data_IF_851099443017
#
_entry.id   IF_851099443017
#
_cell.length_a   1.000
_cell.length_b   1.000
_cell.length_c   1.000
_cell.angle_alpha   90.00
_cell.angle_beta   90.00
_cell.angle_gamma   90.00
#
_symmetry.space_group_name_H-M   'P 1'
#
loop_
_entity.id
_entity.type
_entity.pdbx_description
1 polymer ?
#
# COMPACT_ATOMS: atom_id res chain seq x y z
N UNK A 1 3.43 7.83 15.58
CA UNK A 1 4.15 7.80 14.92
C UNK A 1 3.63 8.04 13.35
N UNK A 2 4.63 8.14 12.59
CA UNK A 2 4.50 8.50 11.39
C UNK A 2 4.30 6.78 10.43
N UNK A 3 3.88 7.46 9.65
CA UNK A 3 3.68 5.84 8.48
C UNK A 3 4.23 6.13 7.37
N UNK A 4 5.51 5.55 6.72
CA UNK A 4 6.01 5.77 5.60
C UNK A 4 5.60 4.28 4.84
N UNK A 5 4.85 4.83 3.67
CA UNK A 5 4.76 3.70 2.68
C UNK A 5 5.59 3.38 2.43
N UNK A 6 5.47 1.73 1.86
CA UNK A 6 6.54 0.99 0.99
C UNK A 6 6.56 1.42 -0.46
N UNK A 7 7.47 1.98 -1.47
CA UNK A 7 7.57 1.65 -2.63
C UNK A 7 7.74 0.38 -3.04
N UNK A 8 7.75 -0.59 -2.45
CA UNK A 8 8.35 -2.10 -3.08
C UNK A 8 7.56 -2.48 -4.21
N UNK A 9 6.37 -2.18 -4.50
CA UNK A 9 5.30 -2.37 -5.48
C UNK A 9 6.12 -1.25 -6.65
N UNK A 10 6.77 -0.96 -6.20
CA UNK A 10 7.30 0.64 -7.58
C UNK A 10 7.98 -0.04 -8.59
N UNK A 11 9.36 -0.83 -7.76
CA UNK A 11 10.32 -1.05 -9.00
C UNK A 11 9.66 -2.48 -9.53
N UNK A 12 8.22 -3.34 -9.00
CA UNK A 12 7.79 -4.31 -10.00
C UNK A 12 6.93 -3.55 -10.87
N UNK A 13 6.43 -2.68 -10.45
CA UNK A 13 5.23 -2.14 -12.14
C UNK A 13 6.22 -1.07 -12.62
N UNK A 14 7.50 -0.82 -12.38
CA UNK A 14 8.48 -0.54 -13.17
C UNK A 14 8.94 -1.58 -13.97
N UNK A 15 9.36 -2.71 -13.21
CA UNK A 15 9.61 -4.11 -14.18
C UNK A 15 8.80 -4.25 -15.01
N UNK A 16 7.78 -4.57 -15.05
CA UNK A 16 6.93 -4.74 -15.66
C UNK A 16 6.41 -3.95 -17.08
N UNK A 17 6.56 -2.79 -16.56
CA UNK A 17 6.40 -1.65 -17.73
C UNK A 17 7.78 -1.55 -18.65
N UNK A 18 8.87 -1.51 -17.84
CA UNK A 18 9.97 -1.85 -18.87
C UNK A 18 10.41 -3.47 -19.85
N UNK A 19 9.81 -4.39 -19.07
CA UNK A 19 9.42 -5.79 -19.90
C UNK A 19 8.66 -5.52 -20.83
N UNK A 20 7.01 -5.26 -20.76
CA UNK A 20 6.32 -5.02 -21.33
C UNK A 20 7.12 -3.99 -23.09
N UNK A 21 7.70 -2.76 -22.28
CA UNK A 21 8.47 -2.38 -23.85
C UNK A 21 9.52 -2.81 -24.67
N UNK A 22 10.24 -3.43 -23.76
CA UNK A 22 11.24 -4.20 -24.23
C UNK A 22 10.75 -5.60 -25.07
N UNK A 23 9.77 -6.32 -24.89
CA UNK A 23 8.89 -7.44 -25.39
C UNK A 23 8.67 -6.29 -27.21
N UNK A 24 8.32 -5.47 -26.64
CA UNK A 24 7.44 -4.49 -27.75
C UNK A 24 8.87 -4.47 -29.07
N UNK A 25 10.03 -3.90 -28.69
CA UNK A 25 11.07 -3.89 -28.98
C UNK A 25 11.81 -5.35 -29.68
N UNK A 26 11.08 -5.88 -29.15
CA UNK A 26 12.09 -7.68 -29.71
C UNK A 26 10.98 -8.21 -30.28
N UNK A 27 9.63 -7.81 -30.55
CA UNK A 27 8.93 -8.08 -32.23
C UNK A 27 9.31 -7.48 -33.24
N UNK A 28 10.33 -7.92 -34.29
CA UNK A 28 10.05 -7.21 -35.73
C UNK A 28 9.47 -6.78 -36.12
N UNK A 29 8.90 -5.73 -36.54
CA UNK A 29 7.81 -5.18 -37.08
C UNK A 29 8.39 -5.36 -38.49
N UNK A 30 7.91 -6.61 -39.01
CA UNK A 30 8.79 -6.48 -40.43
C UNK A 30 7.67 -5.55 -41.55
N UNK A 31 8.49 -4.75 -41.88
CA UNK A 31 8.71 -3.36 -42.83
C UNK A 31 6.97 -2.62 -43.00
N UNK A 32 6.19 -2.80 -41.95
CA UNK A 32 4.90 -2.21 -41.63
C UNK A 32 4.39 -1.15 -40.36
N UNK A 33 5.07 -1.27 -39.74
CA UNK A 33 5.32 -0.52 -38.63
C UNK A 33 5.53 0.55 -38.77
N UNK A 34 5.01 1.92 -39.08
CA UNK A 34 5.17 3.19 -39.42
C UNK A 34 5.76 3.94 -38.23
N UNK A 35 6.72 4.81 -38.01
CA UNK A 35 7.77 5.56 -37.00
C UNK A 35 6.98 6.27 -36.10
N UNK A 36 4.98 6.28 -36.35
CA UNK A 36 4.25 7.00 -36.09
C UNK A 36 3.39 6.37 -33.89
N UNK A 37 3.80 4.78 -35.00
CA UNK A 37 3.10 3.38 -34.18
C UNK A 37 4.35 3.29 -33.25
N UNK A 38 5.39 3.05 -33.25
CA UNK A 38 6.42 2.58 -32.49
C UNK A 38 6.57 4.14 -31.58
N UNK A 39 6.36 5.54 -31.84
CA UNK A 39 6.24 6.47 -30.90
C UNK A 39 5.08 6.68 -29.96
N UNK A 40 3.83 6.42 -30.71
CA UNK A 40 2.55 6.15 -29.82
C UNK A 40 2.72 4.75 -28.73
N UNK A 41 3.20 3.95 -28.89
CA UNK A 41 3.35 2.83 -27.74
C UNK A 41 4.11 3.08 -26.74
N UNK A 42 5.44 4.46 -27.41
CA UNK A 42 5.93 4.96 -26.03
C UNK A 42 5.67 5.91 -25.67
N UNK A 43 4.79 6.33 -26.23
CA UNK A 43 3.73 7.43 -25.33
C UNK A 43 2.62 6.78 -24.17
N UNK A 44 2.15 5.74 -24.43
CA UNK A 44 1.28 5.34 -23.84
C UNK A 44 1.90 4.59 -22.50
N UNK A 45 3.45 3.79 -22.74
CA UNK A 45 4.12 3.72 -21.79
C UNK A 45 4.88 4.46 -20.79
N UNK A 46 5.07 5.89 -21.27
CA UNK A 46 5.58 6.86 -20.46
C UNK A 46 3.96 7.39 -19.80
N UNK A 47 3.49 7.73 -20.12
CA UNK A 47 1.74 7.76 -19.89
C UNK A 47 1.74 7.09 -18.53
N UNK A 48 1.48 5.50 -18.35
CA UNK A 48 1.42 4.47 -18.04
C UNK A 48 2.52 4.63 -16.46
N UNK A 49 3.52 4.61 -16.70
CA UNK A 49 4.22 5.26 -16.03
C UNK A 49 4.69 6.18 -15.07
N UNK A 50 4.17 7.81 -15.75
CA UNK A 50 3.87 8.95 -14.71
C UNK A 50 2.33 8.75 -14.08
N UNK A 51 1.80 7.87 -14.83
CA UNK A 51 0.24 7.49 -14.15
C UNK A 51 0.32 6.75 -12.70
N UNK A 52 1.02 5.71 -12.87
CA UNK A 52 1.49 5.28 -11.09
C UNK A 52 2.33 5.92 -10.41
N UNK A 53 3.39 6.70 -11.02
CA UNK A 53 3.93 8.04 -9.84
C UNK A 53 2.99 8.99 -9.55
N UNK A 54 1.51 8.92 -10.19
CA UNK A 54 1.29 10.06 -9.65
C UNK A 54 0.32 9.37 -8.84
N UNK A 55 -0.14 8.33 -8.85
CA UNK A 55 -1.29 7.12 -7.95
C UNK A 55 -0.13 7.29 -6.21
N UNK A 56 1.02 7.02 -6.92
CA UNK A 56 1.90 6.26 -5.71
C UNK A 56 1.66 7.89 -4.70
N UNK A 57 2.22 9.10 -5.35
CA UNK A 57 2.72 10.22 -4.82
C UNK A 57 1.24 10.52 -3.88
N UNK A 58 -0.04 10.12 -5.00
CA UNK A 58 -1.44 10.63 -4.03
C UNK A 58 -1.67 9.63 -2.86
N UNK A 59 -0.65 8.20 -2.53
CA UNK A 59 -1.02 8.07 -1.51
C UNK A 59 -0.46 8.49 -0.23
N UNK A 60 -2.16 8.68 0.68
CA UNK A 60 -2.41 9.78 1.72
C UNK A 60 -1.44 9.22 2.73
N UNK A 61 -0.44 10.01 3.29
CA UNK A 61 0.46 9.99 4.58
C UNK A 61 -0.43 9.71 5.80
N UNK A 62 -0.11 8.62 6.45
CA UNK A 62 -0.88 8.40 7.91
C UNK A 62 0.31 8.28 8.77
N UNK A 63 -0.66 8.49 9.92
CA UNK A 63 0.24 8.95 11.41
C UNK A 63 -1.11 8.10 12.37
N UNK A 64 -0.60 7.48 13.07
CA UNK A 64 -1.19 6.54 14.69
C UNK A 64 -0.67 7.82 15.72
N UNK A 65 -1.43 7.84 16.52
CA UNK A 65 -1.35 8.58 17.49
C UNK A 65 -1.83 7.78 18.73
N UNK A 66 -1.52 8.07 20.18
CA UNK A 66 -2.54 7.81 21.78
C UNK A 66 -4.30 8.12 21.39
N UNK A 67 -4.27 9.46 20.45
CA UNK A 67 -5.62 9.60 20.24
C UNK A 67 -6.40 8.91 19.18
N UNK A 68 -5.94 8.33 18.38
CA UNK A 68 -6.32 7.44 17.34
C UNK A 68 -5.71 7.52 15.90
N UNK A 69 -5.96 7.13 14.98
CA UNK A 69 -5.45 6.77 13.39
C UNK A 69 -5.58 8.04 12.70
N UNK A 70 -5.15 8.88 12.18
CA UNK A 70 -4.74 9.94 11.11
C UNK A 70 -4.84 9.85 9.99
N UNK A 71 -4.93 10.38 9.10
CA UNK A 71 -4.62 10.44 7.51
C UNK A 71 -4.59 11.53 6.92
N UNK A 72 -3.78 12.06 6.04
CA UNK A 72 -3.37 13.43 5.58
C UNK A 72 -4.24 13.39 4.26
N UNK A 73 -4.57 14.69 4.15
CA UNK A 73 -5.56 15.05 2.82
C UNK A 73 -4.65 15.64 1.98
N UNK A 74 -5.04 15.76 0.42
CA UNK A 74 -4.37 15.78 -0.76
C UNK A 74 -4.10 17.60 -0.53
N UNK A 75 -5.19 17.88 0.75
CA UNK A 75 -5.04 19.65 0.97
C UNK A 75 -3.89 20.16 2.06
N UNK A 76 -2.99 18.95 2.09
CA UNK A 76 -2.30 19.26 3.17
C UNK A 76 -2.49 18.99 4.79
N UNK A 77 -4.10 19.25 4.64
CA UNK A 77 -4.26 18.70 6.37
C UNK A 77 -4.31 17.62 6.75
N UNK A 78 -4.51 17.48 7.84
CA UNK A 78 -4.34 15.74 8.85
C UNK A 78 -5.83 15.66 9.27
N UNK A 79 -6.61 14.52 9.15
CA UNK A 79 -7.91 13.86 9.09
C UNK A 79 -7.99 12.98 9.62
N UNK A 80 -8.79 13.51 11.27
CA UNK A 80 -8.24 11.98 12.46
C UNK A 80 -9.50 10.84 11.51
N UNK A 81 -9.33 9.91 11.03
CA UNK A 81 -10.18 8.90 10.72
C UNK A 81 -10.63 8.04 11.58
N UNK A 82 -9.97 7.52 12.60
CA UNK A 82 -10.86 6.78 13.97
C UNK A 82 -10.13 7.15 15.06
N UNK A 83 -11.11 7.88 16.04
CA UNK A 83 -10.53 8.29 17.48
C UNK A 83 -9.88 6.71 18.56
N UNK A 84 -9.56 6.94 18.73
CA UNK A 84 -9.52 5.31 20.31
C UNK A 84 -10.57 6.01 21.25
N UNK A 85 -11.33 5.07 21.24
CA UNK A 85 -12.10 5.11 22.81
C UNK A 85 -11.46 4.40 23.96
N UNK A 86 -12.41 5.01 24.72
CA UNK A 86 -11.78 4.25 26.40
C UNK A 86 -11.96 2.91 26.57
N UNK A 87 -10.70 2.11 26.83
CA UNK A 87 -10.54 0.53 26.60
C UNK A 87 -10.58 -0.21 25.16
N UNK A 88 -9.90 0.93 24.29
CA UNK A 88 -10.07 0.50 22.97
C UNK A 88 -8.39 0.41 22.60
N UNK A 89 -7.55 -0.39 21.99
CA UNK A 89 -6.55 -0.17 21.91
C UNK A 89 -6.15 -0.67 20.38
N UNK A 90 -4.85 -0.41 19.99
CA UNK A 90 -4.39 -1.18 18.34
C UNK A 90 -3.74 -2.06 18.77
N UNK A 91 -3.71 -3.09 17.67
CA UNK A 91 -3.39 -4.69 17.83
C UNK A 91 -2.60 -5.05 16.68
N UNK A 92 -1.91 -5.84 16.17
CA UNK A 92 -1.22 -6.26 15.31
C UNK A 92 -2.28 -7.79 15.06
N UNK A 93 -2.78 -8.49 14.02
CA UNK A 93 -3.09 -9.64 13.67
C UNK A 93 -2.48 -9.57 12.14
N UNK A 94 -2.42 -11.40 11.81
CA UNK A 94 -2.16 -11.44 10.51
C UNK A 94 -1.63 -10.27 9.65
N UNK A 95 -0.56 -9.87 9.64
CA UNK A 95 -0.12 -8.78 8.86
C UNK A 95 -0.48 -7.40 9.00
N UNK A 96 -1.64 -7.13 9.61
CA UNK A 96 -2.59 -5.60 9.17
C UNK A 96 -2.45 -5.42 10.77
N UNK A 97 -3.15 -3.81 10.49
CA UNK A 97 -3.47 -3.04 12.23
C UNK A 97 -4.98 -3.16 12.25
N UNK A 98 -4.86 -2.99 13.25
CA UNK A 98 -6.62 -3.68 14.05
C UNK A 98 -6.80 -2.62 15.14
N UNK A 99 -8.48 -2.62 15.59
CA UNK A 99 -8.40 -1.61 16.56
C UNK A 99 -9.25 -2.85 18.00
N UNK A 100 -8.99 -3.39 18.85
CA UNK A 100 -9.58 -4.01 19.55
C UNK A 100 -10.21 -3.10 20.53
N UNK A 101 -11.47 -3.89 20.44
CA UNK A 101 -12.55 -2.68 21.11
C UNK A 101 -12.81 -3.44 22.67
N UNK A 102 -13.34 -2.45 23.52
CA UNK A 102 -13.81 -2.89 24.52
C UNK A 102 -14.38 -3.78 24.97
N UNK A 103 -15.37 -4.28 24.35
CA UNK A 103 -16.25 -5.49 24.21
C UNK A 103 -15.70 -6.64 23.07
N UNK A 104 -13.99 -6.42 23.29
CA UNK A 104 -13.23 -7.61 22.87
C UNK A 104 -13.55 -7.70 20.78
N UNK A 105 -14.08 -7.43 20.64
CA UNK A 105 -14.49 -7.17 18.92
C UNK A 105 -13.17 -6.55 17.92
N UNK A 106 -12.77 -7.03 17.03
CA UNK A 106 -11.93 -6.49 16.44
C UNK A 106 -12.34 -5.49 14.97
N UNK A 107 -12.00 -4.55 14.62
CA UNK A 107 -11.98 -3.26 13.50
C UNK A 107 -10.80 -3.17 12.99
N UNK A 108 -11.16 -3.82 11.27
CA UNK A 108 -10.05 -3.83 10.71
C UNK A 108 -9.66 -2.54 10.30
N UNK A 109 -8.35 -1.94 10.38
CA UNK A 109 -7.69 -0.53 9.79
C UNK A 109 -7.56 -0.48 8.35
N UNK A 110 -7.80 0.12 7.52
CA UNK A 110 -7.42 0.01 5.99
C UNK A 110 -5.52 -0.17 5.79
N UNK A 111 -4.75 -0.41 6.53
CA UNK A 111 -3.26 -0.49 7.33
C UNK A 111 -2.57 -2.12 6.57
N UNK A 112 -2.31 -2.41 5.52
CA UNK A 112 -1.45 -3.62 5.31
C UNK A 112 0.17 -3.68 5.63
N UNK A 113 0.31 -4.31 6.12
CA UNK A 113 2.19 -4.84 6.30
C UNK A 113 2.78 -4.28 4.82
N UNK A 114 2.21 -4.53 3.89
CA UNK A 114 2.86 -4.28 2.27
C UNK A 114 3.03 -3.01 2.11
N UNK A 115 2.00 -2.52 2.54
CA UNK A 115 1.89 -0.75 2.20
C UNK A 115 2.58 0.21 3.15
N UNK A 116 2.94 -0.30 4.04
CA UNK A 116 4.08 0.19 5.08
C UNK A 116 5.75 -0.21 5.00
N UNK A 117 6.41 0.31 5.06
CA UNK A 117 8.10 0.37 4.30
C UNK A 117 8.16 -0.81 5.81
N UNK A 118 8.69 -1.61 5.53
CA UNK A 118 9.70 -2.57 6.60
C UNK A 118 10.11 -2.32 7.79
N UNK A 119 10.73 -1.34 7.87
CA UNK A 119 10.98 -0.14 9.20
C UNK A 119 9.97 0.28 9.91
N UNK A 120 9.21 0.77 9.07
CA UNK A 120 7.85 1.41 9.68
C UNK A 120 7.21 0.05 10.37
N UNK A 121 6.74 -0.82 9.91
CA UNK A 121 6.32 -2.50 9.98
C UNK A 121 6.86 -2.74 11.08
N UNK A 122 8.42 -2.92 11.10
CA UNK A 122 9.01 -3.33 12.83
C UNK A 122 9.10 -2.44 13.94
N UNK A 123 8.56 -1.11 13.56
CA UNK A 123 7.92 -0.37 14.66
C UNK A 123 6.72 -0.70 15.13
N UNK A 124 6.14 -0.69 14.48
CA UNK A 124 4.51 -0.94 14.53
C UNK A 124 4.40 -2.34 15.45
N UNK A 125 4.87 -3.48 14.96
CA UNK A 125 5.14 -4.60 15.78
C UNK A 125 5.81 -4.26 16.86
N UNK A 126 6.63 -4.19 17.29
CA UNK A 126 7.41 -3.70 18.66
C UNK A 126 6.35 -3.11 19.55
N UNK A 127 5.90 -1.94 18.82
CA UNK A 127 4.88 -0.75 19.60
C UNK A 127 3.25 -1.32 20.12
N UNK A 128 2.94 -2.12 19.65
CA UNK A 128 1.71 -2.86 19.56
C UNK A 128 1.86 -4.43 19.79
N UNK A 129 0.73 -4.64 20.54
CA UNK A 129 0.84 -6.44 21.18
C UNK A 129 0.41 -7.40 19.53
N UNK A 130 1.56 -8.20 19.33
CA UNK A 130 1.19 -9.17 18.49
C UNK A 130 0.29 -10.07 18.88
N UNK A 131 -1.35 -9.87 18.27
CA UNK A 131 -2.71 -11.18 18.61
C UNK A 131 -1.49 -11.92 17.32
N UNK A 132 -1.37 -13.56 18.04
CA UNK A 132 -1.44 -14.56 17.17
C UNK A 132 -2.85 -14.91 16.59
N UNK A 133 -3.30 -15.17 15.34
CA UNK A 133 -3.86 -15.69 15.19
C UNK A 133 -4.46 -16.88 15.73
N UNK A 134 -4.99 -16.99 16.78
CA UNK A 134 -5.48 -18.45 17.36
C UNK A 134 -5.88 -19.74 15.81
N UNK A 135 -4.93 -20.47 16.17
CA UNK A 135 -5.52 -21.23 14.72
C UNK A 135 -6.90 -21.91 15.12
N UNK A 136 -7.70 -21.35 14.06
CA UNK A 136 -8.66 -21.98 13.57
C UNK A 136 -8.69 -23.23 13.31
N UNK A 137 -8.51 -24.33 13.74
CA UNK A 137 -7.91 -25.57 13.46
C UNK A 137 -9.79 -26.37 13.64
N UNK A 138 -10.66 -25.79 13.80
CA UNK A 138 -11.97 -26.26 13.76
C UNK A 138 -13.14 -25.91 12.34
N UNK A 139 -12.95 -25.63 11.49
CA UNK A 139 -13.36 -25.71 10.20
C UNK A 139 -12.99 -26.30 9.01
N UNK A 140 -12.74 -27.27 8.88
CA UNK A 140 -12.54 -28.16 7.72
C UNK A 140 -12.93 -29.55 8.30
N UNK A 141 -14.81 -29.91 9.21
CA UNK A 141 -14.56 -31.14 9.80
C UNK A 141 -15.53 -31.14 7.93
#
# INVERSE_FOLDING_TARGET
MKLRFSFASVPIAAGIAAAAGFVFTLFDPGDDMDFVELAAATAIIGGIVALIALVCLAIPHSKIDERGFWQFLNNGGMQLVRPIGHGERFVVRERRLFVLRADGEYEQLKLYRWSVSRSTWARLAAAYPLELAEQDESATG
#
